data_IF_810265622358
#
_entry.id   IF_810265622358
#
_cell.length_a   1.000
_cell.length_b   1.000
_cell.length_c   1.000
_cell.angle_alpha   90.00
_cell.angle_beta   90.00
_cell.angle_gamma   90.00
#
_symmetry.space_group_name_H-M   'P 1'
#
loop_
_entity.id
_entity.type
_entity.pdbx_description
1 polymer ?
#
# COMPACT_ATOMS: atom_id res chain seq x y z
N UNK A 1 3.55 8.54 5.15
CA UNK A 1 4.46 7.69 5.81
C UNK A 1 5.16 6.36 4.50
N UNK A 2 3.78 5.68 4.50
CA UNK A 2 4.47 4.40 3.98
C UNK A 2 5.02 5.35 2.23
N UNK A 3 4.18 6.07 1.26
CA UNK A 3 4.61 6.69 0.78
C UNK A 3 6.62 6.79 0.35
N UNK A 4 6.84 7.99 1.32
CA UNK A 4 8.32 8.13 1.68
C UNK A 4 9.28 7.18 1.99
N UNK A 5 8.89 5.91 2.79
CA UNK A 5 9.57 5.15 3.36
C UNK A 5 9.95 4.45 2.00
N UNK A 6 9.04 3.78 1.02
CA UNK A 6 9.24 3.21 -0.61
C UNK A 6 9.97 4.20 -1.28
N UNK A 7 9.98 5.47 -1.06
CA UNK A 7 10.59 6.44 -1.91
C UNK A 7 12.40 6.35 -1.35
N UNK A 8 12.59 6.13 -0.11
CA UNK A 8 13.60 6.62 0.56
C UNK A 8 14.14 4.75 0.34
N UNK A 9 14.30 3.92 0.49
CA UNK A 9 14.07 3.03 0.17
C UNK A 9 14.30 1.96 -1.26
N UNK A 10 14.09 3.04 -1.95
CA UNK A 10 14.07 3.21 -3.93
C UNK A 10 13.04 1.82 -4.39
N UNK A 11 12.06 1.75 -3.54
CA UNK A 11 11.28 0.68 -4.08
C UNK A 11 10.12 1.18 -5.03
N UNK A 12 9.87 0.42 -5.98
CA UNK A 12 9.41 1.08 -7.43
C UNK A 12 7.34 0.67 -6.58
N UNK A 13 6.89 1.58 -7.05
CA UNK A 13 5.41 1.78 -6.71
C UNK A 13 4.42 2.41 -6.96
N UNK A 14 3.17 2.15 -7.38
CA UNK A 14 2.07 2.80 -7.91
C UNK A 14 1.11 3.62 -6.70
N UNK A 15 1.31 5.00 -6.82
CA UNK A 15 -0.10 5.46 -5.77
C UNK A 15 -1.03 5.27 -6.50
N UNK A 16 -2.03 4.87 -5.93
CA UNK A 16 -3.47 4.78 -6.13
C UNK A 16 -4.49 5.72 -5.03
N UNK A 17 -4.76 6.67 -5.22
CA UNK A 17 -5.47 7.86 -4.39
C UNK A 17 -7.08 7.30 -4.65
N UNK A 18 -7.74 6.89 -3.58
CA UNK A 18 -9.09 6.71 -3.47
C UNK A 18 -9.52 7.94 -3.46
N UNK A 19 -9.20 8.94 -2.97
CA UNK A 19 -10.19 10.21 -3.25
C UNK A 19 -10.33 10.94 -5.33
N UNK A 20 -8.97 10.66 -5.64
CA UNK A 20 -9.08 11.06 -7.26
C UNK A 20 -9.55 9.79 -8.09
N UNK A 21 -9.39 8.30 -7.38
CA UNK A 21 -10.16 6.88 -7.85
C UNK A 21 -10.77 6.26 -7.19
N UNK A 22 -12.10 6.71 -6.75
CA UNK A 22 -12.61 6.03 -6.43
C UNK A 22 -13.21 4.57 -6.61
N UNK A 23 -13.11 4.11 -7.49
CA UNK A 23 -13.44 2.60 -8.12
C UNK A 23 -12.44 1.86 -7.35
N UNK A 24 -11.25 2.38 -6.68
CA UNK A 24 -10.56 1.40 -5.70
C UNK A 24 -11.36 1.35 -4.26
N UNK A 25 -12.32 2.34 -3.89
CA UNK A 25 -13.06 1.83 -2.91
C UNK A 25 -13.88 0.44 -3.01
N UNK A 26 -13.71 -0.12 -3.89
CA UNK A 26 -15.44 -1.46 -3.63
C UNK A 26 -13.67 -2.30 -4.01
N UNK A 27 -13.07 -1.94 -4.41
CA UNK A 27 -11.46 -3.34 -4.59
C UNK A 27 -11.32 -2.91 -2.92
N UNK A 28 -11.25 -2.66 -2.51
CA UNK A 28 -10.99 -2.72 -1.36
C UNK A 28 -11.62 -3.33 -0.33
N UNK A 29 -13.00 -2.73 -0.54
CA UNK A 29 -13.88 -3.46 0.43
C UNK A 29 -14.57 -4.75 -0.08
N UNK A 30 -14.07 -5.62 -1.11
CA UNK A 30 -13.90 -6.29 -1.73
C UNK A 30 -13.49 -7.68 -0.90
N UNK A 31 -11.68 -7.11 -0.76
CA UNK A 31 -10.98 -7.92 -0.39
C UNK A 31 -10.94 -7.85 1.79
N UNK A 32 -12.07 -6.87 2.08
CA UNK A 32 -11.99 -6.60 3.14
C UNK A 32 -11.25 -5.44 4.16
N UNK A 33 -10.69 -4.88 3.49
CA UNK A 33 -9.81 -3.68 4.07
C UNK A 33 -10.28 -2.82 4.90
N UNK A 34 -10.10 -2.19 5.82
CA UNK A 34 -10.81 -1.51 6.83
C UNK A 34 -10.46 -0.35 6.94
N UNK A 35 -8.84 -0.01 6.33
CA UNK A 35 -7.92 1.07 6.89
C UNK A 35 -7.18 0.99 6.05
N UNK A 36 -6.85 2.41 5.97
CA UNK A 36 -5.82 3.04 4.48
C UNK A 36 -4.34 3.41 5.42
N UNK A 37 -2.97 2.81 4.98
CA UNK A 37 -2.98 2.89 3.71
C UNK A 37 -2.93 1.26 3.68
N UNK A 38 -3.01 1.04 2.09
CA UNK A 38 -3.13 -0.46 1.63
C UNK A 38 -1.92 -0.40 0.94
N UNK A 39 -1.26 -1.61 0.80
CA UNK A 39 -0.15 -1.99 -0.05
C UNK A 39 0.03 -3.10 -0.16
N UNK A 40 -0.03 -3.55 -1.57
CA UNK A 40 -0.09 -5.00 -2.42
C UNK A 40 1.04 -4.70 -2.98
N UNK A 41 1.99 -5.79 -2.81
CA UNK A 41 3.05 -5.93 -3.64
C UNK A 41 3.54 -8.06 -3.60
N UNK A 42 3.53 -8.38 -5.28
CA UNK A 42 3.85 -9.49 -5.44
C UNK A 42 3.25 -10.88 -4.28
N UNK A 43 1.80 -11.03 -4.40
CA UNK A 43 1.49 -12.37 -2.92
C UNK A 43 1.76 -11.27 -1.55
N UNK A 44 2.11 -10.16 -1.02
CA UNK A 44 1.96 -9.34 -0.05
C UNK A 44 0.90 -8.54 0.10
N UNK A 45 0.41 -8.58 1.22
CA UNK A 45 -0.91 -7.18 1.18
C UNK A 45 -0.65 -6.57 2.34
N UNK A 46 -0.18 -5.54 2.75
CA UNK A 46 0.11 -4.67 4.20
C UNK A 46 -1.19 -4.09 4.25
N UNK A 47 -2.42 -4.17 5.40
CA UNK A 47 -3.07 -3.03 5.80
C UNK A 47 -2.54 -2.21 6.93
N UNK A 48 -2.46 -1.26 6.92
CA UNK A 48 -1.83 -0.03 7.54
C UNK A 48 -0.52 0.34 7.16
N UNK A 49 0.34 1.07 8.20
CA UNK A 49 1.65 1.82 8.44
C UNK A 49 2.81 0.31 8.62
N UNK A 50 3.10 -0.33 8.03
CA UNK A 50 4.08 -1.36 8.75
C UNK A 50 5.42 -1.49 8.20
N UNK A 51 6.49 -0.46 8.84
CA UNK A 51 7.89 -0.15 8.74
C UNK A 51 8.53 -1.63 8.59
N UNK A 52 8.45 -2.49 9.54
CA UNK A 52 8.70 -3.92 9.71
C UNK A 52 8.58 -4.98 8.12
N UNK A 53 7.10 -4.66 7.88
CA UNK A 53 7.12 -5.21 6.75
C UNK A 53 7.29 -4.64 5.46
N UNK A 54 7.33 -3.29 5.25
CA UNK A 54 7.27 -2.68 4.33
C UNK A 54 9.22 -2.62 4.10
N UNK A 55 10.12 -2.92 5.30
CA UNK A 55 11.31 -3.04 5.09
C UNK A 55 11.68 -4.46 4.02
N UNK A 56 10.87 -5.54 4.07
CA UNK A 56 10.95 -6.29 3.33
C UNK A 56 10.86 -6.26 2.06
N UNK A 57 10.31 -5.64 1.34
CA UNK A 57 10.32 -4.87 0.15
C UNK A 57 11.08 -4.08 -0.27
N UNK A 58 11.96 -3.48 0.52
CA UNK A 58 13.45 -3.01 0.07
C UNK A 58 14.21 -3.98 0.11
N UNK A 59 14.88 -3.97 -1.01
CA UNK A 59 15.88 -4.90 -1.74
C UNK A 59 17.15 -4.12 -0.89
#
# INVERSE_FOLDING_TARGET
>A
MTKRFLTEHHVDFVERNINDEPQYIDYLKERGFQSLPVVEADGFEINGFRPNELSKLAI
#
